data_IF_956876795769
#
_entry.id   IF_956876795769
#
_cell.length_a   1.000
_cell.length_b   1.000
_cell.length_c   1.000
_cell.angle_alpha   90.00
_cell.angle_beta   90.00
_cell.angle_gamma   90.00
#
_symmetry.space_group_name_H-M   'P 1'
#
loop_
_entity.id
_entity.type
_entity.pdbx_description
1 polymer ?
#
# COMPACT_ATOMS: atom_id res chain seq x y z
N UNK A 1 57.30 2.68 51.83
CA UNK A 1 57.95 3.71 50.35
C UNK A 1 56.72 2.91 49.67
N UNK A 2 55.91 1.59 50.02
CA UNK A 2 54.51 1.41 49.43
C UNK A 2 53.18 1.88 49.85
N UNK A 3 53.13 2.01 50.48
CA UNK A 3 51.78 2.72 51.15
C UNK A 3 51.65 4.51 50.43
N UNK A 4 52.55 5.17 49.90
CA UNK A 4 52.19 6.55 49.03
C UNK A 4 52.19 6.22 47.62
N UNK A 5 52.68 5.06 46.84
CA UNK A 5 51.82 4.41 45.74
C UNK A 5 50.88 3.82 45.82
N UNK A 6 49.99 3.25 46.63
CA UNK A 6 48.47 2.74 46.49
C UNK A 6 48.16 4.26 47.00
N UNK A 7 48.24 5.36 47.55
CA UNK A 7 47.31 6.44 47.67
C UNK A 7 47.39 7.16 46.68
N UNK A 8 48.51 7.64 45.96
CA UNK A 8 48.43 7.66 44.53
C UNK A 8 47.53 7.08 43.52
N UNK A 9 47.48 5.74 43.46
CA UNK A 9 46.82 4.64 42.26
C UNK A 9 45.72 4.90 42.58
N UNK A 10 45.21 4.80 43.92
CA UNK A 10 43.33 4.74 44.47
C UNK A 10 43.21 6.62 44.19
N UNK A 11 44.11 7.55 44.80
CA UNK A 11 43.33 8.91 43.96
C UNK A 11 43.23 8.97 42.59
N UNK A 12 44.13 8.32 41.60
CA UNK A 12 44.08 8.71 40.22
C UNK A 12 42.62 7.52 39.84
N UNK A 13 42.45 6.70 40.57
CA UNK A 13 41.42 5.70 39.92
C UNK A 13 39.65 6.47 40.52
N UNK A 14 39.58 6.90 41.73
CA UNK A 14 38.71 7.73 41.96
C UNK A 14 38.04 8.84 41.22
N UNK A 15 39.75 9.71 40.75
CA UNK A 15 38.79 11.02 39.59
C UNK A 15 38.38 10.44 38.22
N UNK A 16 39.09 9.13 37.72
CA UNK A 16 38.57 8.63 36.89
C UNK A 16 37.35 7.84 36.62
N UNK A 17 37.32 7.27 37.64
CA UNK A 17 35.27 7.06 37.89
C UNK A 17 34.96 8.75 37.96
N UNK A 18 34.73 9.62 38.70
CA UNK A 18 34.83 10.37 38.79
C UNK A 18 33.96 11.22 37.59
N UNK A 19 35.25 11.13 36.41
CA UNK A 19 35.03 11.76 35.02
C UNK A 19 34.38 10.84 34.59
N UNK A 20 34.12 9.71 34.42
CA UNK A 20 33.32 8.78 33.02
C UNK A 20 31.88 8.84 33.92
N UNK A 21 31.59 9.53 34.92
CA UNK A 21 30.09 9.73 35.06
C UNK A 21 29.55 10.88 34.61
N UNK A 22 29.72 11.85 34.14
CA UNK A 22 29.14 12.85 33.48
C UNK A 22 28.75 13.25 32.18
N UNK A 23 29.67 12.29 31.39
CA UNK A 23 29.64 12.24 30.09
C UNK A 23 28.68 10.69 29.32
N UNK A 24 27.96 10.13 30.41
CA UNK A 24 27.74 8.94 30.06
C UNK A 24 25.56 8.98 29.59
N UNK A 25 25.18 10.12 30.75
CA UNK A 25 23.87 10.93 30.36
C UNK A 25 23.30 11.15 29.33
N UNK A 26 24.31 11.86 28.99
CA UNK A 26 24.13 12.55 26.99
C UNK A 26 24.02 11.76 26.65
N UNK A 27 24.93 10.82 26.33
CA UNK A 27 25.07 9.80 25.22
C UNK A 27 23.78 8.38 25.17
N UNK A 28 23.91 8.36 26.05
CA UNK A 28 22.66 6.96 26.40
C UNK A 28 21.24 8.04 25.94
N UNK A 29 20.77 8.96 26.58
CA UNK A 29 19.64 10.03 26.06
C UNK A 29 19.45 10.55 24.20
N UNK A 30 21.07 10.38 24.16
CA UNK A 30 20.98 10.58 22.82
C UNK A 30 20.67 9.11 21.82
N UNK A 31 21.66 8.21 22.30
CA UNK A 31 21.28 7.00 21.66
C UNK A 31 19.72 6.01 22.13
N UNK A 32 18.80 6.55 22.68
CA UNK A 32 17.71 6.60 23.59
C UNK A 32 16.68 7.17 22.03
N UNK A 33 16.79 8.47 22.43
CA UNK A 33 16.00 9.13 21.50
C UNK A 33 16.12 9.18 19.93
N UNK A 34 17.38 8.87 19.72
CA UNK A 34 17.82 8.23 17.99
C UNK A 34 17.03 7.09 17.73
N UNK A 35 16.87 6.15 18.61
CA UNK A 35 15.66 4.92 19.02
C UNK A 35 14.25 5.20 19.02
N UNK A 36 13.96 6.30 19.83
CA UNK A 36 12.24 6.72 19.86
C UNK A 36 12.02 7.79 18.81
N UNK A 37 12.87 8.10 18.13
CA UNK A 37 12.35 9.33 17.05
C UNK A 37 13.28 8.81 15.84
N UNK A 38 13.35 7.16 15.47
CA UNK A 38 13.63 6.86 13.96
C UNK A 38 12.94 7.34 13.06
N UNK A 39 12.41 8.01 12.47
CA UNK A 39 11.14 7.95 10.83
C UNK A 39 11.13 6.59 10.76
N UNK A 40 12.28 6.19 10.49
CA UNK A 40 12.09 4.85 9.33
C UNK A 40 11.69 3.30 10.39
N UNK A 41 11.87 3.01 11.42
CA UNK A 41 11.62 2.49 12.55
C UNK A 41 10.03 2.61 12.35
N UNK A 42 9.93 3.80 12.90
CA UNK A 42 8.18 4.16 13.11
C UNK A 42 7.50 3.93 12.03
N UNK A 43 7.72 4.45 10.35
CA UNK A 43 7.50 4.34 9.49
C UNK A 43 7.10 2.42 8.86
N UNK A 44 8.24 1.81 9.46
CA UNK A 44 8.20 0.23 9.29
C UNK A 44 6.97 -0.31 10.25
N UNK A 45 7.00 0.33 11.40
CA UNK A 45 5.64 -0.42 12.24
C UNK A 45 4.22 0.08 12.39
N UNK A 46 4.27 1.81 11.68
CA UNK A 46 2.66 1.95 11.15
C UNK A 46 2.58 0.97 10.08
N UNK A 47 3.79 1.12 8.92
CA UNK A 47 3.42 -0.24 8.01
C UNK A 47 2.86 -1.50 8.21
N UNK A 48 3.36 -1.59 9.55
CA UNK A 48 3.10 -3.26 9.97
C UNK A 48 1.47 -3.42 10.62
N UNK A 49 1.69 -2.29 11.36
CA UNK A 49 0.16 -2.50 11.98
C UNK A 49 -0.76 -1.95 10.85
N UNK A 50 -1.22 -0.72 10.17
CA UNK A 50 -2.13 -0.69 8.93
C UNK A 50 -2.23 -2.06 8.00
N UNK A 51 -0.95 -2.78 7.89
CA UNK A 51 -1.00 -3.75 6.94
C UNK A 51 -2.10 -4.95 7.94
N UNK A 52 -1.73 -5.22 9.31
CA UNK A 52 -2.21 -6.17 9.87
C UNK A 52 -3.74 -5.87 9.98
N UNK A 53 -4.33 -4.68 10.05
CA UNK A 53 -5.34 -4.17 10.49
C UNK A 53 -6.34 -4.46 8.70
N UNK A 54 -5.91 -4.08 8.26
CA UNK A 54 -6.18 -4.34 6.54
C UNK A 54 -6.81 -5.96 6.29
N UNK A 55 -5.57 -6.66 6.58
CA UNK A 55 -6.08 -8.27 6.66
C UNK A 55 -7.26 -8.71 7.61
N UNK A 56 -7.50 -7.84 8.48
CA UNK A 56 -8.44 -8.23 9.79
C UNK A 56 -9.38 -8.14 9.35
N UNK A 57 -9.79 -6.77 8.89
CA UNK A 57 -11.00 -6.19 8.34
C UNK A 57 -11.48 -6.93 6.80
N UNK A 58 -10.49 -7.38 6.08
CA UNK A 58 -10.65 -8.26 5.02
C UNK A 58 -11.27 -9.35 5.44
N UNK A 59 -10.66 -10.46 6.60
CA UNK A 59 -11.20 -11.64 6.39
C UNK A 59 -12.68 -11.37 7.51
N UNK A 60 -12.85 -10.24 8.11
CA UNK A 60 -14.35 -9.77 8.38
C UNK A 60 -15.24 -9.66 7.49
N UNK A 61 -14.87 -9.62 6.46
CA UNK A 61 -16.07 -8.40 5.05
C UNK A 61 -15.84 -9.83 4.17
N UNK A 62 -14.91 -10.57 3.75
CA UNK A 62 -14.60 -11.08 2.84
C UNK A 62 -15.80 -12.22 2.36
N UNK A 63 -16.54 -12.55 2.80
CA UNK A 63 -17.62 -13.52 3.01
C UNK A 63 -19.16 -12.52 2.03
N UNK A 64 -18.97 -11.35 2.13
CA UNK A 64 -19.75 -10.64 1.60
C UNK A 64 -19.27 -10.23 0.21
N UNK A 65 -18.40 -10.70 -0.73
CA UNK A 65 -17.01 -10.24 -1.74
C UNK A 65 -16.64 -12.11 -2.69
N UNK A 66 -17.97 -12.86 -2.36
CA UNK A 66 -17.28 -14.08 -2.60
C UNK A 66 -17.95 -13.83 -4.07
N UNK A 67 -19.06 -13.44 -4.65
CA UNK A 67 -19.46 -13.41 -6.06
C UNK A 67 -18.02 -12.63 -7.03
N UNK A 68 -17.11 -11.51 -6.49
CA UNK A 68 -16.70 -10.81 -6.86
C UNK A 68 -15.36 -11.90 -8.26
N UNK A 69 -15.52 -11.23 -9.63
CA UNK A 69 -14.29 -11.78 -10.25
C UNK A 69 -12.71 -11.42 -9.62
N UNK A 70 -11.76 -12.29 -9.63
CA UNK A 70 -10.68 -12.34 -8.77
C UNK A 70 -10.68 -11.39 -7.52
N UNK A 71 -11.21 -12.51 -6.98
CA UNK A 71 -11.61 -12.37 -5.79
C UNK A 71 -10.01 -12.67 -4.60
N UNK A 72 -8.95 -12.82 -4.97
CA UNK A 72 -7.71 -12.52 -4.42
C UNK A 72 -7.41 -11.34 -4.71
N UNK A 73 -7.59 -10.70 -6.14
CA UNK A 73 -6.70 -9.28 -6.50
C UNK A 73 -8.11 -8.19 -6.07
N UNK A 74 -8.81 -8.53 -5.66
CA UNK A 74 -9.91 -7.69 -5.20
C UNK A 74 -9.68 -7.38 -3.75
N UNK A 75 -9.32 -8.86 -2.99
CA UNK A 75 -8.78 -8.26 -1.55
C UNK A 75 -7.59 -7.94 -1.51
N UNK A 76 -6.60 -7.89 -2.07
CA UNK A 76 -5.69 -6.82 -2.44
C UNK A 76 -5.15 -6.08 -2.68
N UNK A 77 -6.63 -5.37 -3.41
CA UNK A 77 -7.25 -3.76 -3.37
C UNK A 77 -7.39 -3.28 -1.89
N UNK A 78 -8.64 -4.17 -1.85
CA UNK A 78 -9.44 -3.61 -0.27
C UNK A 78 -8.36 -3.83 0.80
N UNK A 79 -7.05 -4.34 1.01
CA UNK A 79 -6.27 -3.81 2.12
C UNK A 79 -4.99 -3.09 1.71
N UNK A 80 -4.76 -3.04 0.80
CA UNK A 80 -3.98 -1.88 -0.06
C UNK A 80 -5.02 -0.05 0.05
N UNK A 81 -6.16 -0.60 0.09
CA UNK A 81 -7.14 1.01 0.40
C UNK A 81 -7.19 1.20 1.71
N UNK A 82 -7.48 0.14 2.65
CA UNK A 82 -8.22 0.65 3.70
C UNK A 82 -6.53 0.62 4.52
N UNK A 83 -4.93 0.26 3.95
CA UNK A 83 -3.99 0.81 4.46
C UNK A 83 -3.67 1.90 4.48
N UNK A 84 -3.56 2.67 3.25
CA UNK A 84 -3.46 4.04 2.66
C UNK A 84 -4.42 4.66 3.56
N UNK A 85 -5.85 4.66 3.66
CA UNK A 85 -6.57 5.67 4.26
C UNK A 85 -6.07 5.24 6.02
N UNK A 86 -5.84 4.24 6.66
CA UNK A 86 -5.25 4.28 7.80
C UNK A 86 -3.72 4.82 8.15
N UNK A 87 -3.16 5.18 7.15
CA UNK A 87 -1.90 6.14 7.30
C UNK A 87 -1.94 7.17 7.12
N UNK A 88 -3.13 8.13 7.11
CA UNK A 88 -3.84 9.51 6.54
C UNK A 88 -3.61 9.49 5.18
N UNK A 89 -3.54 8.93 4.28
CA UNK A 89 -3.84 9.41 2.77
C UNK A 89 -4.67 9.25 2.25
N UNK A 90 -4.92 10.50 1.16
CA UNK A 90 -6.41 10.49 0.69
C UNK A 90 -7.28 9.27 0.15
N UNK A 91 -7.81 9.91 0.63
CA UNK A 91 -9.15 7.81 0.31
C UNK A 91 -9.18 7.50 -1.15
N UNK A 92 -8.92 8.12 -2.21
CA UNK A 92 -8.64 8.80 -3.50
C UNK A 92 -7.68 6.97 -4.15
N UNK A 93 -8.31 5.89 -4.94
CA UNK A 93 -7.67 5.24 -6.10
C UNK A 93 -6.45 6.10 -6.62
N UNK A 94 -5.53 5.48 -6.72
CA UNK A 94 -4.18 5.89 -6.80
C UNK A 94 -4.16 5.61 -8.30
N UNK A 95 -3.58 6.71 -9.14
CA UNK A 95 -3.47 6.55 -10.72
C UNK A 95 -3.12 5.56 -11.58
N UNK A 96 -2.23 4.58 -10.52
CA UNK A 96 -0.96 3.60 -11.47
C UNK A 96 -1.02 2.44 -10.09
N UNK A 97 -1.96 1.47 -10.65
CA UNK A 97 -2.02 0.23 -9.68
C UNK A 97 0.14 0.05 -9.49
N UNK A 98 -0.12 -0.98 -8.28
CA UNK A 98 0.85 -1.12 -7.57
C UNK A 98 1.77 -1.89 -8.59
N UNK A 99 3.30 -1.92 -8.13
CA UNK A 99 4.57 -2.34 -9.03
C UNK A 99 4.29 -3.78 -9.53
N UNK A 100 3.67 -4.66 -8.56
CA UNK A 100 3.47 -6.46 -8.94
C UNK A 100 2.30 -6.19 -10.29
N UNK A 101 1.74 -5.26 -10.66
CA UNK A 101 0.86 -5.38 -12.04
C UNK A 101 1.56 -4.68 -13.04
N UNK A 102 2.91 -4.72 -13.01
CA UNK A 102 3.56 -3.60 -14.25
C UNK A 102 3.96 -4.85 -14.92
N UNK A 103 4.25 -6.35 -14.81
CA UNK A 103 4.81 -7.27 -15.43
C UNK A 103 4.48 -7.55 -16.04
N UNK A 104 4.88 -8.40 -17.61
CA UNK A 104 4.53 -8.61 -19.03
C UNK A 104 3.29 -9.65 -18.41
N UNK A 105 2.97 -10.28 -17.32
CA UNK A 105 2.34 -10.85 -16.97
C UNK A 105 0.57 -10.83 -16.92
N UNK A 106 1.02 -9.39 -16.73
CA UNK A 106 -0.74 -8.53 -16.94
C UNK A 106 -1.22 -7.14 -17.67
N UNK A 107 -0.03 -7.96 -18.49
CA UNK A 107 -0.12 -7.39 -20.55
C UNK A 107 -1.37 -8.14 -21.09
N UNK A 108 -2.38 -8.75 -20.64
CA UNK A 108 -2.97 -9.70 -21.50
C UNK A 108 -4.69 -9.59 -20.87
N UNK A 109 -5.41 -9.64 -21.69
CA UNK A 109 -6.81 -9.11 -20.88
C UNK A 109 -7.88 -9.93 -19.79
N UNK A 110 -6.68 -11.04 -19.38
CA UNK A 110 -7.20 -11.65 -17.81
C UNK A 110 -5.95 -10.96 -16.59
N UNK A 111 -4.93 -10.47 -17.36
CA UNK A 111 -3.89 -9.37 -16.86
C UNK A 111 -4.92 -8.35 -16.00
N UNK A 112 -5.38 -7.47 -17.22
CA UNK A 112 -6.02 -6.66 -17.42
C UNK A 112 -6.93 -6.61 -16.75
N UNK A 113 -7.86 -7.38 -16.31
CA UNK A 113 -8.95 -7.81 -15.29
C UNK A 113 -8.71 -8.61 -14.27
N UNK A 114 -7.60 -8.80 -13.56
CA UNK A 114 -7.18 -8.85 -12.35
C UNK A 114 -6.64 -7.45 -11.63
N UNK A 115 -6.01 -6.30 -12.63
CA UNK A 115 -5.65 -4.84 -12.35
C UNK A 115 -7.15 -4.49 -11.93
N UNK A 116 -7.89 -4.31 -12.89
CA UNK A 116 -9.79 -3.76 -13.08
C UNK A 116 -10.20 -4.57 -11.67
N UNK A 117 -9.94 -5.58 -11.44
CA UNK A 117 -10.37 -6.22 -9.60
C UNK A 117 -10.13 -5.69 -8.63
N UNK A 118 -8.59 -5.42 -8.45
CA UNK A 118 -7.42 -4.34 -7.25
C UNK A 118 -8.69 -3.06 -7.29
N UNK A 119 -8.24 -2.44 -8.45
CA UNK A 119 -9.48 -1.13 -8.61
C UNK A 119 -10.94 -1.04 -8.07
N UNK A 120 -11.42 -1.85 -8.21
CA UNK A 120 -12.79 -2.03 -7.43
C UNK A 120 -12.75 -2.48 -5.88
N UNK A 121 -11.55 -2.92 -5.53
CA UNK A 121 -11.37 -3.34 -3.93
C UNK A 121 -11.26 -2.22 -3.36
N UNK A 122 -9.83 -1.56 -4.20
CA UNK A 122 -9.25 0.11 -3.39
C UNK A 122 -10.44 0.94 -2.60
N UNK A 123 -11.67 1.41 -3.56
CA UNK A 123 -12.28 1.54 -2.09
C UNK A 123 -13.29 1.96 -1.70
N UNK A 124 -13.38 0.36 -1.73
CA UNK A 124 -14.29 -0.83 -0.46
C UNK A 124 -13.50 -0.64 0.59
N UNK A 125 -12.23 -0.54 0.77
CA UNK A 125 -11.25 -0.83 1.60
C UNK A 125 -11.09 0.48 2.40
N UNK A 126 -10.75 1.43 1.25
CA UNK A 126 -11.20 2.87 1.97
C UNK A 126 -11.99 3.35 2.82
N UNK A 127 -13.23 3.23 2.24
CA UNK A 127 -14.74 3.21 2.60
C UNK A 127 -15.10 2.62 4.56
N UNK A 128 -14.55 1.30 4.25
CA UNK A 128 -14.21 0.39 5.88
C UNK A 128 -13.11 1.07 6.74
N UNK A 129 -12.24 1.39 6.54
CA UNK A 129 -11.39 2.53 7.35
C UNK A 129 -11.74 3.79 7.83
N UNK A 130 -12.29 4.37 6.59
CA UNK A 130 -13.56 5.86 7.53
C UNK A 130 -14.38 4.93 8.43
N UNK A 131 -15.13 3.65 8.18
CA UNK A 131 -16.37 3.80 9.24
C UNK A 131 -15.72 3.30 10.57
N UNK A 132 -14.55 2.41 10.49
CA UNK A 132 -13.63 2.80 12.13
C UNK A 132 -12.83 3.58 12.30
N UNK A 133 -13.16 4.46 11.60
CA UNK A 133 -12.25 5.56 12.45
C UNK A 133 -10.37 5.41 12.46
N UNK A 134 -10.27 4.77 11.09
CA UNK A 134 -8.68 4.41 10.84
C UNK A 134 -8.02 5.07 10.65
N UNK A 135 -8.41 6.08 9.94
CA UNK A 135 -7.73 6.83 9.06
C UNK A 135 -7.27 8.51 10.54
N UNK A 136 -7.80 8.51 11.66
CA UNK A 136 -7.41 9.07 12.81
C UNK A 136 -6.47 8.50 13.69
N UNK A 137 -5.86 6.95 13.25
CA UNK A 137 -5.48 6.55 14.43
C UNK A 137 -3.91 6.64 14.14
N UNK A 138 -3.42 7.82 12.72
CA UNK A 138 -2.33 8.27 12.86
C UNK A 138 -1.85 9.62 13.56
N UNK A 139 -3.12 10.36 13.65
CA UNK A 139 -3.51 11.49 14.02
C UNK A 139 -2.72 11.89 15.85
N UNK A 140 -1.46 12.86 15.98
CA UNK A 140 -1.22 12.83 17.35
C UNK A 140 -2.19 14.16 17.77
N UNK A 141 -2.87 13.91 19.43
CA UNK A 141 -3.95 14.64 19.75
C UNK A 141 -2.68 15.38 20.45
N UNK A 142 -3.04 16.29 20.38
CA UNK A 142 -2.55 17.47 21.28
C UNK A 142 -3.03 18.40 21.97
N UNK A 143 -2.71 19.51 22.96
CA UNK A 143 -3.57 19.79 23.97
C UNK A 143 -4.27 20.90 23.76
N UNK A 144 -5.32 20.96 24.19
CA UNK A 144 -6.28 22.08 24.18
C UNK A 144 -5.61 23.83 24.45
N UNK A 145 -4.54 23.80 24.76
CA UNK A 145 -3.89 24.89 24.92
C UNK A 145 -2.75 25.01 23.82
N UNK A 146 -2.53 24.38 23.02
CA UNK A 146 -1.82 24.37 22.20
C UNK A 146 -2.78 24.35 21.05
N UNK A 147 -3.44 23.76 20.47
CA UNK A 147 -4.78 24.09 19.47
C UNK A 147 -5.08 25.21 19.85
N UNK A 148 -5.67 26.23 21.56
CA UNK A 148 -5.61 27.42 21.22
C UNK A 148 -4.86 28.06 20.68
N UNK A 149 -4.10 27.78 20.87
CA UNK A 149 -2.59 29.01 20.58
C UNK A 149 -2.30 29.38 18.98
N UNK A 150 -3.01 27.68 18.58
CA UNK A 150 -2.19 27.25 16.70
C UNK A 150 -3.44 28.03 16.06
N UNK A 151 -4.88 28.10 16.34
CA UNK A 151 -6.36 29.25 16.38
C UNK A 151 -6.11 30.38 16.45
N UNK A 152 -5.46 31.09 17.51
CA UNK A 152 -5.01 32.58 18.44
C UNK A 152 -4.14 33.22 16.95
N UNK A 153 -2.87 31.88 16.40
CA UNK A 153 -1.56 32.63 15.74
C UNK A 153 -1.78 32.93 14.23
N UNK A 154 -2.98 31.96 13.82
CA UNK A 154 -3.19 32.03 12.42
C UNK A 154 -3.87 33.24 11.45
N UNK A 155 -3.43 34.06 11.98
CA UNK A 155 -3.51 35.40 11.01
C UNK A 155 -2.16 34.69 9.96
N UNK A 156 -2.19 33.92 9.19
CA UNK A 156 -1.38 33.04 7.96
C UNK A 156 -0.28 34.53 7.42
N UNK A 157 0.79 34.64 7.69
CA UNK A 157 1.43 35.46 7.40
C UNK A 157 1.84 35.86 6.00
N UNK A 158 0.99 34.71 4.96
CA UNK A 158 0.92 34.89 3.62
C UNK A 158 -0.47 34.47 2.77
N UNK A 159 -0.84 35.05 1.93
CA UNK A 159 -2.07 35.00 1.61
C UNK A 159 -1.56 34.02 0.10
N UNK A 160 -1.73 32.43 0.70
CA UNK A 160 -1.66 31.37 -0.43
C UNK A 160 -3.41 31.58 -0.72
N UNK A 161 -3.56 31.71 -1.96
CA UNK A 161 -4.97 31.09 -2.25
C UNK A 161 -4.97 29.92 -2.01
N UNK A 162 -6.30 29.81 -0.96
CA UNK A 162 -6.74 28.36 -0.10
C UNK A 162 -7.96 27.83 -1.37
N UNK A 163 -8.16 28.44 -2.27
CA UNK A 163 -8.94 28.34 -3.59
C UNK A 163 -8.18 27.33 -4.17
N UNK A 164 -7.10 27.09 -4.32
CA UNK A 164 -6.31 26.02 -5.13
C UNK A 164 -6.18 24.67 -4.73
N UNK A 165 -6.32 24.41 -3.39
CA UNK A 165 -7.20 23.27 -3.09
C UNK A 165 -8.43 22.88 -2.88
N UNK A 166 -9.16 22.35 -3.96
CA UNK A 166 -10.59 21.67 -4.03
C UNK A 166 -9.88 20.25 -3.45
N UNK A 167 -10.53 20.10 -1.78
CA UNK A 167 -10.86 18.88 -1.18
C UNK A 167 -11.57 18.01 -1.75
N UNK A 168 -12.57 18.55 -2.14
CA UNK A 168 -13.79 18.06 -3.39
C UNK A 168 -13.46 17.34 -4.36
N UNK A 169 -12.17 18.01 -5.20
CA UNK A 169 -11.96 17.78 -6.14
C UNK A 169 -11.48 15.94 -6.50
N UNK A 170 -11.03 15.51 -4.84
CA UNK A 170 -9.90 14.05 -4.88
C UNK A 170 -10.70 13.34 -5.14
N UNK A 171 -12.29 13.17 -5.34
CA UNK A 171 -12.97 12.18 -5.52
C UNK A 171 -14.08 12.76 -6.58
N UNK A 172 -14.45 12.47 -7.21
CA UNK A 172 -15.52 13.16 -8.06
C UNK A 172 -16.56 11.53 -7.54
N UNK A 173 -17.42 12.30 -7.08
CA UNK A 173 -18.68 11.62 -6.46
C UNK A 173 -19.49 11.45 -8.24
N UNK A 174 -18.95 10.07 -8.17
CA UNK A 174 -19.75 9.43 -9.49
C UNK A 174 -21.08 9.09 -8.87
N UNK A 175 -22.33 9.89 -9.52
CA UNK A 175 -23.49 8.90 -9.53
C UNK A 175 -23.31 7.66 -10.21
N UNK A 176 -23.52 6.23 -9.73
CA UNK A 176 -23.74 5.25 -10.06
C UNK A 176 -25.18 5.56 -10.78
N UNK A 177 -25.30 5.67 -11.72
CA UNK A 177 -26.35 5.26 -12.77
C UNK A 177 -25.73 4.45 -13.64
N UNK A 178 -26.40 3.24 -13.86
CA UNK A 178 -25.74 2.17 -14.31
C UNK A 178 -25.22 2.31 -15.84
N UNK A 179 -24.63 2.59 -16.73
CA UNK A 179 -24.43 3.15 -18.01
C UNK A 179 -23.14 2.25 -17.96
N UNK A 180 -22.71 1.19 -18.63
CA UNK A 180 -21.62 0.47 -19.18
C UNK A 180 -21.82 1.05 -20.52
N UNK A 181 -20.45 2.19 -21.09
CA UNK A 181 -20.89 2.80 -21.92
C UNK A 181 -19.48 1.73 -22.52
N UNK A 182 -20.35 1.47 -24.36
CA UNK A 182 -19.62 0.44 -25.03
C UNK A 182 -18.57 1.32 -25.75
N UNK A 183 -17.27 0.68 -25.96
CA UNK A 183 -15.94 0.89 -26.19
C UNK A 183 -16.31 1.13 -27.51
N UNK A 184 -16.64 2.33 -28.81
CA UNK A 184 -16.57 2.46 -29.86
C UNK A 184 -14.93 2.86 -30.03
N UNK A 185 -14.46 1.52 -31.06
CA UNK A 185 -13.32 1.32 -31.22
C UNK A 185 -13.15 0.07 -32.54
N UNK A 186 -14.16 -0.58 -32.79
CA UNK A 186 -13.79 -1.41 -33.90
C UNK A 186 -13.93 -0.58 -34.88
N UNK A 187 -13.17 -0.89 -36.33
CA UNK A 187 -13.64 -0.80 -37.28
C UNK A 187 -14.49 -1.68 -38.14
N UNK A 188 -15.89 -1.57 -38.17
CA UNK A 188 -16.79 -1.73 -38.92
C UNK A 188 -16.55 -0.75 -40.09
N UNK A 189 -16.72 -1.30 -41.59
CA UNK A 189 -17.30 -2.24 -42.19
C UNK A 189 -15.95 -3.01 -43.91
N UNK A 190 -16.52 -4.20 -44.01
CA UNK A 190 -16.71 -4.68 -45.29
C UNK A 190 -17.76 -5.77 -45.59
N UNK A 191 -18.61 -5.47 -46.71
CA UNK A 191 -20.18 -6.04 -47.04
C UNK A 191 -20.12 -7.01 -47.54
N UNK A 192 -21.21 -7.41 -46.88
CA UNK A 192 -22.55 -7.98 -48.14
C UNK A 192 -22.54 -9.80 -48.62
N UNK A 193 -23.26 -10.31 -47.28
CA UNK A 193 -24.32 -10.98 -48.08
C UNK A 193 -23.87 -12.65 -48.63
N UNK A 194 -24.54 -13.64 -48.27
CA UNK A 194 -24.96 -14.60 -48.97
C UNK A 194 -24.96 -16.04 -47.47
N UNK A 195 -26.56 -16.04 -47.80
CA UNK A 195 -26.71 -17.68 -46.63
C UNK A 195 -26.33 -18.73 -47.47
N UNK A 196 -25.28 -19.80 -47.21
CA UNK A 196 -25.15 -20.83 -48.15
C UNK A 196 -25.04 -22.27 -46.98
N UNK A 197 -26.01 -23.36 -46.59
CA UNK A 197 -25.89 -24.48 -46.75
C UNK A 197 -24.31 -24.79 -45.64
N UNK A 198 -25.10 -25.49 -44.03
CA UNK A 198 -24.09 -26.36 -43.28
C UNK A 198 -23.69 -27.19 -44.18
N UNK A 199 -22.85 -27.91 -45.21
CA UNK A 199 -22.60 -28.85 -45.23
C UNK A 199 -20.88 -28.94 -46.04
N UNK A 200 -19.56 -29.53 -45.39
CA UNK A 200 -18.48 -29.48 -46.08
C UNK A 200 -17.34 -28.61 -45.16
N UNK A 201 -16.67 -29.17 -43.78
CA UNK A 201 -15.75 -29.73 -43.91
C UNK A 201 -15.27 -30.11 -42.72
N UNK A 202 -16.05 -31.41 -41.96
CA UNK A 202 -15.12 -32.30 -41.11
C UNK A 202 -14.00 -32.66 -41.84
N UNK A 203 -12.72 -32.03 -41.51
CA UNK A 203 -11.63 -32.33 -42.10
C UNK A 203 -10.39 -31.87 -41.39
N UNK A 204 -9.48 -32.42 -40.45
CA UNK A 204 -8.13 -31.87 -39.98
C UNK A 204 -7.79 -30.79 -38.57
N UNK A 205 -8.29 -32.01 -37.31
CA UNK A 205 -6.94 -32.26 -36.65
C UNK A 205 -6.95 -33.75 -36.40
N UNK A 206 -5.79 -34.47 -35.65
CA UNK A 206 -4.51 -33.91 -35.02
C UNK A 206 -3.30 -34.17 -35.27
N UNK A 207 -2.08 -33.50 -34.53
CA UNK A 207 -0.87 -33.63 -34.31
C UNK A 207 -0.55 -33.48 -32.73
N UNK A 208 -0.81 -34.80 -31.98
CA UNK A 208 -0.27 -34.54 -30.97
C UNK A 208 1.44 -34.85 -30.71
N UNK A 209 2.13 -34.83 -30.03
CA UNK A 209 3.57 -34.74 -30.07
C UNK A 209 3.94 -35.78 -28.92
N UNK A 210 3.86 -36.96 -29.07
CA UNK A 210 4.54 -38.20 -28.39
C UNK A 210 5.77 -38.08 -28.10
N UNK A 211 6.13 -38.05 -26.99
CA UNK A 211 7.54 -38.27 -26.36
C UNK A 211 8.31 -39.51 -27.01
N UNK A 212 9.44 -39.46 -27.80
CA UNK A 212 10.15 -40.52 -28.32
C UNK A 212 11.30 -40.57 -27.49
N UNK A 213 11.13 -41.77 -27.01
CA UNK A 213 12.53 -42.69 -26.23
C UNK A 213 13.67 -43.03 -27.15
N UNK A 214 14.84 -42.66 -26.42
CA UNK A 214 16.53 -43.32 -27.18
C UNK A 214 16.36 -44.81 -26.89
N UNK A 215 16.90 -45.38 -28.20
CA UNK A 215 16.96 -46.48 -27.59
C UNK A 215 18.18 -46.74 -28.74
N UNK A 216 19.30 -47.49 -28.72
CA UNK A 216 20.77 -47.24 -29.24
C UNK A 216 20.59 -48.58 -30.86
N UNK A 217 21.72 -48.56 -31.86
CA UNK A 217 22.23 -48.88 -32.86
C UNK A 217 22.59 -50.43 -32.76
N UNK A 218 22.00 -51.44 -33.40
CA UNK A 218 22.80 -52.57 -33.17
C UNK A 218 23.87 -52.94 -34.28
N UNK A 219 25.06 -53.71 -33.60
CA UNK A 219 25.90 -54.56 -34.70
C UNK A 219 25.59 -55.73 -35.38
#
# INVERSE_FOLDING_TARGET
MTHAWTLRLLATATIAIAIGSSSGCTIYTGVKNTIAYNDSMNDFVLGWRNRSWAKQAWHERKAQYVNQPYQEEFGKGFMDGYADAAAGGAQCVPPLPPRRYWSWKYQTAEGQGKVAAWYSGYPMGARVAEEESAHLWGEIQVSETLHAQYELGHEAPYPFPLDLYDAEKCCPETPVDGQIVPIEGAPTEAPGNGAVGIDEVTRLTPGHRRLARLEPPPQ
#
